data_IF_303354817480
#
_entry.id   IF_303354817480
#
_cell.length_a   1.000
_cell.length_b   1.000
_cell.length_c   1.000
_cell.angle_alpha   90.00
_cell.angle_beta   90.00
_cell.angle_gamma   90.00
#
_symmetry.space_group_name_H-M   'P 1'
#
loop_
_entity.id
_entity.type
_entity.pdbx_description
1 polymer ?
#
# COMPACT_ATOMS: atom_id res chain seq x y z
N UNK A 1 4.74 3.10 1.03
CA UNK A 1 4.59 4.44 0.01
C UNK A 1 5.86 5.40 -0.04
N UNK A 2 5.70 5.80 -0.70
CA UNK A 2 7.16 6.45 -1.14
C UNK A 2 6.74 8.16 -2.25
N UNK A 3 7.84 9.03 -1.64
CA UNK A 3 7.63 10.32 -2.29
C UNK A 3 8.79 10.27 -2.95
N UNK A 4 8.53 11.14 -4.17
CA UNK A 4 10.60 11.79 -4.77
C UNK A 4 10.96 12.88 -3.91
N UNK A 5 11.89 13.18 -4.14
CA UNK A 5 13.13 13.97 -3.10
C UNK A 5 13.46 13.36 -1.84
N UNK A 6 14.40 14.13 -1.28
CA UNK A 6 15.16 14.09 0.08
C UNK A 6 14.28 14.57 1.23
N UNK A 7 14.31 13.52 2.31
CA UNK A 7 13.63 13.39 3.48
C UNK A 7 13.08 15.03 4.05
N UNK A 8 14.45 15.66 4.04
CA UNK A 8 14.63 17.19 4.53
C UNK A 8 13.19 17.97 3.83
N UNK A 9 13.67 18.28 2.42
CA UNK A 9 12.59 19.07 1.84
C UNK A 9 11.16 18.29 1.74
N UNK A 10 11.04 17.12 1.82
CA UNK A 10 9.77 16.93 2.23
C UNK A 10 8.76 16.94 3.23
N UNK A 11 9.88 17.04 4.53
CA UNK A 11 9.47 17.20 6.00
C UNK A 11 9.25 18.69 5.77
N UNK A 12 9.81 19.80 5.08
CA UNK A 12 9.64 21.63 5.49
C UNK A 12 8.12 21.62 4.50
N UNK A 13 8.16 21.11 3.47
CA UNK A 13 7.09 21.35 2.57
C UNK A 13 5.41 21.13 3.60
N UNK A 14 5.76 19.59 4.58
CA UNK A 14 4.64 19.35 5.39
C UNK A 14 4.45 20.41 6.49
N UNK A 15 5.63 20.84 7.10
CA UNK A 15 6.03 21.94 7.87
C UNK A 15 4.98 23.37 7.32
N UNK A 16 5.14 23.64 5.99
CA UNK A 16 4.40 24.72 5.43
C UNK A 16 2.92 24.42 5.52
N UNK A 17 2.78 23.53 4.89
CA UNK A 17 1.31 23.14 5.52
C UNK A 17 0.53 23.30 6.46
N UNK A 18 1.63 22.68 7.57
CA UNK A 18 1.06 23.15 9.13
C UNK A 18 1.14 24.28 9.49
N UNK A 19 1.59 25.59 8.97
CA UNK A 19 0.88 26.35 9.44
C UNK A 19 -0.25 27.15 8.42
N UNK A 20 -1.05 26.80 7.52
CA UNK A 20 -1.77 27.03 6.98
C UNK A 20 -3.35 26.85 8.16
N UNK A 21 -3.66 27.69 8.56
CA UNK A 21 -4.71 27.64 9.61
C UNK A 21 -5.40 28.97 9.74
N UNK A 22 -6.64 28.69 9.87
CA UNK A 22 -7.36 30.21 9.85
C UNK A 22 -7.38 30.91 11.37
N UNK A 23 -6.70 32.09 11.47
CA UNK A 23 -6.54 32.99 12.47
C UNK A 23 -7.66 33.14 13.77
N UNK A 24 -8.93 33.29 13.04
CA UNK A 24 -9.97 33.48 14.35
C UNK A 24 -10.01 32.42 14.94
N UNK A 25 -9.87 30.96 14.67
CA UNK A 25 -10.36 30.31 15.26
C UNK A 25 -9.95 28.49 14.21
N UNK A 26 -8.91 28.04 14.67
CA UNK A 26 -8.22 26.79 14.38
C UNK A 26 -8.69 25.67 14.24
N UNK A 27 -10.24 25.46 14.74
CA UNK A 27 -11.26 24.10 14.67
C UNK A 27 -12.21 24.21 13.66
N UNK A 28 -11.76 25.49 12.90
CA UNK A 28 -12.64 25.35 11.32
C UNK A 28 -12.33 25.57 10.17
N UNK A 29 -10.91 25.35 9.88
CA UNK A 29 -9.91 25.28 9.25
C UNK A 29 -9.63 24.31 8.73
N UNK A 30 -8.33 24.41 8.04
CA UNK A 30 -7.76 23.46 7.44
C UNK A 30 -7.11 21.92 8.76
N UNK A 31 -7.76 20.90 8.41
CA UNK A 31 -7.43 19.64 9.47
C UNK A 31 -5.96 18.94 8.78
N UNK A 32 -5.26 19.24 9.30
CA UNK A 32 -3.63 18.75 9.09
C UNK A 32 -3.71 17.20 9.57
N UNK A 33 -4.07 16.23 8.98
CA UNK A 33 -3.51 14.83 9.24
C UNK A 33 -2.51 14.40 9.23
N UNK A 34 -2.02 13.83 10.31
CA UNK A 34 -0.77 13.64 10.42
C UNK A 34 -0.66 11.83 10.16
N UNK A 35 -1.76 10.81 10.01
CA UNK A 35 -1.50 9.10 9.70
C UNK A 35 -1.07 9.33 7.93
N UNK A 36 0.04 8.17 7.64
CA UNK A 36 -0.41 8.08 6.22
C UNK A 36 -1.14 8.20 5.33
N UNK A 37 -2.18 7.63 6.12
CA UNK A 37 -3.49 7.09 5.20
C UNK A 37 -4.03 8.07 4.77
N UNK A 38 -4.50 9.03 5.88
CA UNK A 38 -5.09 10.15 6.06
C UNK A 38 -4.08 11.38 4.76
N UNK A 39 -2.60 11.52 4.97
CA UNK A 39 -1.80 11.90 3.82
C UNK A 39 -2.37 11.42 2.62
N UNK A 40 -2.35 10.33 2.51
CA UNK A 40 -3.27 9.83 1.13
C UNK A 40 -4.33 9.51 0.40
N UNK A 41 -5.08 10.11 1.92
CA UNK A 41 -6.41 10.01 0.93
C UNK A 41 -6.99 11.72 0.60
N UNK A 42 -5.82 12.52 1.35
CA UNK A 42 -6.13 13.66 1.17
C UNK A 42 -5.71 14.35 -0.13
N UNK A 43 -4.87 13.33 -0.61
CA UNK A 43 -3.84 13.72 -2.06
C UNK A 43 -4.94 13.12 -2.96
N UNK A 44 -5.24 11.71 -2.71
CA UNK A 44 -6.58 11.26 -3.65
C UNK A 44 -8.29 12.31 -3.69
N UNK A 45 -8.53 12.48 -2.39
CA UNK A 45 -9.32 13.83 -2.32
C UNK A 45 -9.44 15.25 -2.95
N UNK A 46 -8.21 15.31 -3.29
CA UNK A 46 -7.53 16.44 -4.26
C UNK A 46 -7.73 16.18 -5.87
N UNK A 47 -7.88 15.50 -6.03
CA UNK A 47 -8.02 14.95 -7.83
C UNK A 47 -9.34 14.49 -7.58
N UNK A 48 -10.15 14.71 -7.08
CA UNK A 48 -11.70 14.05 -7.45
C UNK A 48 -12.38 15.09 -6.94
N UNK A 49 -13.38 15.96 -7.63
CA UNK A 49 -14.30 16.40 -7.76
C UNK A 49 -15.42 16.19 -6.06
N UNK A 50 -14.87 16.36 -4.96
CA UNK A 50 -15.74 16.20 -3.72
C UNK A 50 -16.28 16.27 -2.77
N UNK A 51 -16.77 17.64 -3.87
CA UNK A 51 -17.72 18.67 -2.85
C UNK A 51 -19.38 18.38 -4.08
N UNK A 52 -19.26 17.42 -5.02
CA UNK A 52 -20.74 17.30 -5.56
C UNK A 52 -20.38 15.47 -5.25
N UNK A 53 -22.05 15.27 -5.64
CA UNK A 53 -22.64 13.43 -4.75
C UNK A 53 -21.93 12.55 -5.21
N UNK A 54 -21.28 13.00 -6.36
CA UNK A 54 -20.66 11.85 -7.31
C UNK A 54 -19.16 11.52 -6.92
N UNK A 55 -18.17 12.82 -6.56
CA UNK A 55 -17.18 12.87 -5.51
C UNK A 55 -17.41 12.44 -4.44
N UNK A 56 -18.33 12.76 -3.27
CA UNK A 56 -18.31 12.06 -2.40
C UNK A 56 -18.82 10.62 -1.97
N UNK A 57 -19.65 10.04 -3.53
CA UNK A 57 -19.97 8.52 -3.32
C UNK A 57 -18.44 7.61 -3.94
N UNK A 58 -17.58 8.68 -4.64
CA UNK A 58 -16.35 7.67 -4.86
C UNK A 58 -15.48 7.72 -4.08
N UNK A 59 -15.21 8.87 -3.08
CA UNK A 59 -14.46 8.81 -1.94
C UNK A 59 -15.13 7.49 -0.98
N UNK A 60 -16.26 7.38 -0.80
CA UNK A 60 -16.65 5.94 -0.16
C UNK A 60 -16.21 4.95 0.10
N UNK A 61 -16.17 4.43 -1.40
CA UNK A 61 -15.51 3.22 -1.85
C UNK A 61 -14.13 3.05 -1.80
N UNK A 62 -13.56 4.23 -1.55
CA UNK A 62 -12.21 4.39 -1.17
C UNK A 62 -11.74 3.84 0.18
N UNK A 63 -11.16 3.06 0.71
CA UNK A 63 -10.75 2.41 2.26
C UNK A 63 -8.83 2.36 2.29
N UNK A 64 -8.65 3.49 2.92
CA UNK A 64 -6.95 3.13 3.22
C UNK A 64 -6.44 3.21 4.50
N UNK A 65 -5.73 2.36 4.65
CA UNK A 65 -5.03 1.67 6.08
C UNK A 65 -3.76 1.78 6.10
N UNK A 66 -2.93 2.19 7.65
CA UNK A 66 -1.58 1.58 7.69
C UNK A 66 -1.73 0.20 7.75
N UNK A 67 -0.42 -0.56 7.52
CA UNK A 67 -0.46 -2.06 7.56
C UNK A 67 -1.46 -2.48 6.59
N UNK A 68 -1.68 -4.05 7.14
CA UNK A 68 -2.24 -4.85 5.72
C UNK A 68 -3.30 -5.26 7.17
N UNK A 69 -4.55 -4.73 7.64
CA UNK A 69 -5.79 -4.99 8.82
C UNK A 69 -6.28 -6.52 8.13
N UNK A 70 -6.83 -7.62 9.02
CA UNK A 70 -7.93 -8.39 8.15
C UNK A 70 -9.45 -7.49 8.03
N UNK A 71 -9.82 -8.30 6.83
CA UNK A 71 -9.91 -9.28 6.72
C UNK A 71 -8.70 -9.53 4.60
N UNK A 72 -7.83 -7.83 5.05
CA UNK A 72 -7.17 -8.13 3.88
C UNK A 72 -6.12 -8.84 3.72
N UNK A 73 -5.21 -8.90 4.92
CA UNK A 73 -4.03 -9.95 5.09
C UNK A 73 -4.17 -11.13 4.56
N UNK A 74 -5.33 -11.84 4.52
CA UNK A 74 -5.45 -13.20 3.73
C UNK A 74 -5.70 -13.20 2.24
N UNK A 75 -5.91 -11.90 1.56
CA UNK A 75 -6.07 -11.68 0.23
C UNK A 75 -5.03 -11.52 -0.51
N UNK A 76 -4.66 -11.55 -1.91
CA UNK A 76 -4.01 -11.46 -2.85
C UNK A 76 -3.88 -9.74 -3.17
N UNK A 77 -2.76 -9.12 -2.68
CA UNK A 77 -2.48 -7.50 -3.18
C UNK A 77 -2.26 -7.69 -4.55
N UNK A 78 -2.61 -6.56 -5.13
CA UNK A 78 -1.88 -5.96 -5.95
C UNK A 78 -1.18 -4.84 -5.90
N UNK A 79 -0.30 -4.93 -7.33
CA UNK A 79 0.89 -3.66 -7.41
C UNK A 79 0.17 -2.83 -8.07
N UNK A 80 0.75 -1.71 -8.42
CA UNK A 80 0.22 -0.47 -9.87
C UNK A 80 1.80 -0.37 -10.48
N UNK A 81 2.09 -0.88 -11.55
CA UNK A 81 3.54 -0.98 -12.30
C UNK A 81 4.09 0.68 -12.55
N UNK A 82 2.68 1.19 -12.47
CA UNK A 82 2.62 2.85 -13.36
C UNK A 82 3.25 3.64 -11.81
N UNK A 83 2.78 3.43 -10.84
CA UNK A 83 3.17 3.82 -9.46
C UNK A 83 4.57 3.51 -8.93
N UNK A 84 5.14 2.36 -8.97
CA UNK A 84 6.16 1.71 -8.65
C UNK A 84 7.42 2.72 -8.62
N UNK A 85 7.64 3.06 -7.52
CA UNK A 85 8.69 3.97 -7.46
C UNK A 85 10.31 3.15 -8.01
N UNK A 86 11.10 2.10 -7.91
CA UNK A 86 11.94 1.31 -8.50
C UNK A 86 11.39 1.49 -10.28
N UNK A 87 10.70 1.41 -11.11
CA UNK A 87 10.56 1.91 -12.51
C UNK A 87 10.03 3.50 -12.95
N UNK A 88 9.50 4.27 -11.87
CA UNK A 88 9.10 5.55 -12.18
C UNK A 88 10.33 6.74 -11.77
N UNK A 89 11.38 6.03 -10.61
CA UNK A 89 12.30 7.42 -10.22
C UNK A 89 13.70 6.47 -10.38
N UNK A 90 14.50 7.91 -11.28
CA UNK A 90 15.94 6.80 -11.69
C UNK A 90 16.96 6.01 -10.60
N UNK A 91 17.78 5.59 -10.65
CA UNK A 91 18.31 4.82 -9.76
C UNK A 91 19.44 6.19 -9.07
N UNK A 92 19.69 5.88 -7.74
CA UNK A 92 20.69 7.13 -7.13
C UNK A 92 19.78 8.90 -6.82
N UNK A 93 18.34 8.69 -6.77
CA UNK A 93 17.74 9.58 -6.48
C UNK A 93 17.28 9.04 -5.44
N UNK A 94 17.59 9.92 -4.82
CA UNK A 94 16.62 10.21 -2.53
C UNK A 94 15.34 10.45 -2.87
N UNK A 95 14.58 9.56 -2.43
CA UNK A 95 12.76 9.40 -1.64
C UNK A 95 12.84 9.83 -0.86
N UNK A 96 11.53 9.64 -0.37
CA UNK A 96 11.03 9.93 0.99
C UNK A 96 9.99 8.68 1.66
N UNK A 97 10.16 8.26 2.72
CA UNK A 97 9.09 7.06 3.36
C UNK A 97 8.19 7.84 3.65
N UNK A 98 6.71 7.36 3.34
CA UNK A 98 5.83 8.29 4.08
C UNK A 98 5.29 8.32 5.52
N UNK A 99 5.67 6.68 5.77
CA UNK A 99 5.68 6.67 7.65
C UNK A 99 6.54 7.44 8.53
N UNK A 100 8.34 7.46 8.02
CA UNK A 100 9.16 8.47 8.48
C UNK A 100 8.91 9.65 8.44
N UNK A 101 8.00 10.37 7.03
CA UNK A 101 7.71 11.69 7.58
C UNK A 101 6.44 11.74 8.26
N UNK A 102 5.60 10.76 8.55
CA UNK A 102 4.20 11.05 9.45
C UNK A 102 4.89 10.54 10.42
N UNK A 103 5.77 10.13 11.44
CA UNK A 103 6.51 9.76 12.46
C UNK A 103 6.91 11.04 12.86
N UNK A 104 7.78 11.91 12.11
CA UNK A 104 8.31 13.03 12.29
C UNK A 104 7.46 14.46 12.58
N UNK A 105 6.07 14.42 12.00
CA UNK A 105 5.38 15.42 11.65
C UNK A 105 4.36 15.31 13.24
N UNK A 106 4.28 14.04 13.69
CA UNK A 106 2.92 14.15 14.87
C UNK A 106 2.17 12.57 15.27
N UNK A 107 2.84 11.79 13.89
CA UNK A 107 2.04 10.33 14.23
C UNK A 107 2.66 9.29 15.31
N UNK A 108 1.60 8.89 16.14
CA UNK A 108 2.25 8.27 17.12
C UNK A 108 2.00 6.83 17.20
N UNK A 109 1.38 6.44 15.98
CA UNK A 109 1.20 4.60 15.87
C UNK A 109 2.09 3.74 14.90
N UNK A 110 3.20 4.31 14.79
CA UNK A 110 4.14 3.78 13.36
C UNK A 110 4.74 2.80 13.93
N UNK A 111 5.58 2.87 15.37
CA UNK A 111 6.03 1.48 16.09
C UNK A 111 4.38 0.24 16.56
N UNK A 112 3.75 0.59 16.98
CA UNK A 112 2.73 -0.24 16.87
C UNK A 112 2.32 -0.88 15.56
N UNK A 113 2.16 -0.36 14.56
CA UNK A 113 1.98 -0.68 13.35
C UNK A 113 2.92 -1.67 12.81
N UNK A 114 4.17 -1.00 13.06
CA UNK A 114 5.57 -1.84 12.65
C UNK A 114 5.28 -3.50 13.48
N UNK A 115 5.03 -3.20 14.93
CA UNK A 115 5.39 -4.55 15.56
C UNK A 115 3.71 -5.90 15.31
N UNK A 116 2.67 -5.03 14.69
CA UNK A 116 1.24 -6.01 14.04
C UNK A 116 1.87 -6.08 12.26
N UNK A 117 2.47 -5.57 11.74
CA UNK A 117 3.33 -6.09 10.54
C UNK A 117 4.05 -7.34 10.56
N UNK A 118 4.99 -7.09 11.64
CA UNK A 118 5.85 -7.94 11.74
C UNK A 118 5.26 -9.79 12.17
N UNK A 119 3.95 -9.61 13.34
CA UNK A 119 3.25 -10.15 13.43
C UNK A 119 2.42 -11.33 12.04
N UNK A 120 1.93 -10.19 11.04
CA UNK A 120 2.01 -10.05 10.09
C UNK A 120 2.98 -11.07 9.05
N UNK A 121 3.76 -10.71 9.04
CA UNK A 121 4.50 -11.02 8.26
C UNK A 121 5.37 -12.95 8.18
N UNK A 122 5.52 -12.80 9.72
CA UNK A 122 5.61 -14.14 10.10
C UNK A 122 4.89 -15.15 10.34
N UNK A 123 3.02 -14.81 10.42
CA UNK A 123 2.41 -16.10 9.94
C UNK A 123 2.50 -15.94 8.10
N UNK A 124 2.55 -14.96 7.49
CA UNK A 124 2.81 -15.28 6.24
C UNK A 124 3.68 -16.06 5.68
N UNK A 125 4.71 -16.02 6.33
CA UNK A 125 5.99 -16.87 6.10
C UNK A 125 5.89 -18.38 6.43
N UNK A 126 5.15 -18.65 7.31
CA UNK A 126 4.79 -20.25 7.54
C UNK A 126 3.31 -20.32 6.51
N UNK A 127 2.68 -19.66 6.40
CA UNK A 127 1.66 -20.17 5.35
C UNK A 127 2.45 -20.03 4.08
N UNK A 128 3.27 -19.55 3.34
CA UNK A 128 4.10 -19.51 2.04
C UNK A 128 5.21 -21.03 1.98
N UNK A 129 5.84 -21.22 3.13
CA UNK A 129 6.63 -22.43 3.06
C UNK A 129 5.70 -23.58 3.70
N UNK A 130 4.50 -23.43 4.14
CA UNK A 130 3.48 -25.05 3.71
C UNK A 130 3.11 -25.07 2.17
N UNK A 131 2.46 -23.52 1.54
CA UNK A 131 2.11 -23.96 -0.06
C UNK A 131 3.21 -24.33 -1.02
N UNK A 132 4.51 -23.67 -0.56
CA UNK A 132 5.86 -24.38 -1.19
C UNK A 132 5.79 -25.81 -1.16
N UNK A 133 5.94 -26.43 0.17
CA UNK A 133 5.81 -27.70 -0.13
C UNK A 133 4.33 -28.43 -0.61
N UNK A 134 3.34 -28.17 -0.36
CA UNK A 134 2.51 -28.07 -1.12
C UNK A 134 2.69 -28.82 -2.47
N UNK A 135 2.95 -27.44 -3.36
CA UNK A 135 3.22 -27.00 -4.42
C UNK A 135 4.05 -27.58 -5.03
N UNK A 136 5.29 -28.30 -4.28
CA UNK A 136 6.24 -29.32 -5.15
C UNK A 136 5.30 -30.45 -5.03
N UNK A 137 4.46 -31.04 -3.58
CA UNK A 137 3.78 -32.52 -3.83
C UNK A 137 2.95 -32.98 -5.31
N UNK A 138 2.52 -31.63 -5.47
CA UNK A 138 1.38 -31.06 -6.68
C UNK A 138 1.93 -31.02 -7.78
N UNK A 139 3.85 -30.76 -8.17
CA UNK A 139 4.04 -30.76 -9.04
C UNK A 139 4.87 -31.94 -9.44
N UNK A 140 5.38 -32.51 -8.64
CA UNK A 140 5.82 -34.25 -8.39
C UNK A 140 4.33 -35.51 -8.97
N UNK A 141 2.89 -34.71 -8.74
CA UNK A 141 1.99 -35.47 -9.02
C UNK A 141 1.70 -35.29 -10.23
N UNK A 142 1.76 -34.18 -11.00
CA UNK A 142 1.26 -33.74 -11.68
C UNK A 142 2.68 -34.06 -13.60
N UNK A 143 3.77 -34.89 -12.94
CA UNK A 143 4.74 -35.06 -13.48
C UNK A 143 4.39 -36.56 -13.94
N UNK A 144 3.56 -36.91 -13.11
CA UNK A 144 3.28 -38.45 -13.17
C UNK A 144 2.49 -38.75 -13.77
N UNK A 145 1.38 -37.94 -14.36
CA UNK A 145 0.21 -37.85 -14.93
C UNK A 145 0.45 -37.15 -16.43
N UNK A 146 1.78 -36.58 -16.64
CA UNK A 146 1.84 -36.11 -17.79
C UNK A 146 1.41 -36.39 -19.06
N UNK A 147 2.01 -37.77 -19.38
CA UNK A 147 1.81 -38.65 -20.71
C UNK A 147 0.28 -38.87 -21.17
N UNK A 148 -0.42 -38.59 -19.92
CA UNK A 148 -2.07 -38.98 -20.07
C UNK A 148 -2.86 -37.88 -21.29
N UNK A 149 -3.60 -38.83 -22.14
CA UNK A 149 -4.34 -38.37 -23.62
C UNK A 149 -4.97 -37.12 -22.78
N UNK A 150 -5.22 -36.55 -21.41
CA UNK A 150 -6.28 -34.97 -21.69
C UNK A 150 -4.77 -34.19 -21.76
N UNK A 151 -3.58 -34.56 -20.85
CA UNK A 151 -2.73 -33.68 -21.39
C UNK A 151 -1.96 -33.48 -22.69
N UNK A 152 -1.85 -34.36 -23.46
CA UNK A 152 -1.84 -34.38 -25.00
C UNK A 152 -2.61 -33.49 -25.29
N UNK A 153 -3.83 -33.88 -25.38
CA UNK A 153 -4.93 -32.85 -25.94
C UNK A 153 -4.90 -31.37 -25.48
N UNK A 154 -4.85 -31.15 -24.64
CA UNK A 154 -4.36 -29.75 -23.58
C UNK A 154 -3.37 -28.90 -24.47
N UNK A 155 -2.24 -29.49 -24.53
CA UNK A 155 -0.90 -29.27 -25.29
C UNK A 155 -0.64 -29.14 -26.61
N UNK A 156 -1.74 -29.77 -27.05
CA UNK A 156 -2.50 -29.40 -28.67
C UNK A 156 -2.91 -27.93 -28.99
N UNK A 157 -3.16 -27.69 -27.85
CA UNK A 157 -4.47 -26.32 -27.41
C UNK A 157 -3.76 -25.17 -27.21
N UNK A 158 -2.24 -26.03 -26.46
CA UNK A 158 -1.60 -24.36 -25.74
C UNK A 158 -1.51 -24.78 -24.82
N UNK A 159 -1.76 -25.31 -23.94
CA UNK A 159 -2.03 -25.15 -22.64
C UNK A 159 -1.02 -26.24 -21.90
#
# INVERSE_FOLDING_TARGET
MNVSGEFFRNKLKYHDYLRKSTNFNHRRGQFHFRAPSRIFYKAVRGMIPHKTARGAAALERLKVFEGVPPPYDKKKRIVVPQALRVLRLKPGRKYTTLGKLSASVGWKYDSIVSTLEDKRKARAAEYYAKKLVAAKKLTAAKASVAESEASQKLAALGY
#
